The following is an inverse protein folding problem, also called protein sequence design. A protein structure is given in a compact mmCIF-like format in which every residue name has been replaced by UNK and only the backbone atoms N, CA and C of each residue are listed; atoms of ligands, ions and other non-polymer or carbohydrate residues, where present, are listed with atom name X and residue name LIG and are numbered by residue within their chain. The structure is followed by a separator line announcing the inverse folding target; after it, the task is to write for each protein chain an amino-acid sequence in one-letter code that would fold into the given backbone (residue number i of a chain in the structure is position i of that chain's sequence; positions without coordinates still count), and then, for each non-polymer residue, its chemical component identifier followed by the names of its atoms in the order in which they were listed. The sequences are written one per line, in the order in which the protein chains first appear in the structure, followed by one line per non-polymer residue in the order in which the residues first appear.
data_IF_837630683582
#
_entry.id   IF_837630683582
#
_cell.length_a   1.000
_cell.length_b   1.000
_cell.length_c   1.000
_cell.angle_alpha   90.00
_cell.angle_beta   90.00
_cell.angle_gamma   90.00
#
_symmetry.space_group_name_H-M   'P 1'
#
loop_
_entity.id
_entity.type
_entity.pdbx_description
1 polymer ?
#
# COMPACT_ATOMS: atom_id res chain seq x y z
N UNK A 1 -24.21 5.33 -2.95
CA UNK A 1 -23.48 4.46 -2.03
C UNK A 1 -22.43 4.74 -1.16
N UNK A 2 -22.32 4.14 -0.34
CA UNK A 2 -20.86 4.75 1.35
C UNK A 2 -19.72 4.77 0.64
N UNK A 3 -19.00 4.93 0.29
CA UNK A 3 -17.77 4.97 -0.03
C UNK A 3 -16.77 4.73 1.55
N UNK A 4 -16.02 3.91 1.15
CA UNK A 4 -14.95 3.56 2.78
C UNK A 4 -14.78 4.86 3.56
N UNK A 5 -15.17 4.90 4.92
CA UNK A 5 -13.92 5.43 5.88
C UNK A 5 -12.72 4.87 6.20
N UNK A 6 -11.99 5.28 5.81
CA UNK A 6 -10.38 5.22 6.42
C UNK A 6 -9.94 5.46 7.53
N UNK A 7 -9.67 4.89 8.65
CA UNK A 7 -9.80 5.15 10.00
C UNK A 7 -8.06 5.23 9.87
N UNK A 8 -7.32 6.14 11.22
CA UNK A 8 -6.08 5.88 11.45
C UNK A 8 -5.91 5.82 12.69
N UNK A 9 -4.84 4.65 13.28
CA UNK A 9 -4.27 4.40 14.41
C UNK A 9 -3.13 3.93 14.31
N UNK A 10 -2.64 3.66 15.92
CA UNK A 10 -0.91 3.21 16.11
C UNK A 10 -1.38 1.77 16.09
N UNK A 11 -0.27 0.55 16.08
CA UNK A 11 -0.55 -0.82 16.64
C UNK A 11 1.53 -1.00 16.99
N UNK A 12 1.33 -0.80 18.08
CA UNK A 12 2.96 -1.44 18.26
C UNK A 12 3.27 -2.96 18.23
N UNK A 13 2.06 -3.91 18.27
CA UNK A 13 2.37 -4.95 18.21
C UNK A 13 2.21 -5.47 17.15
N UNK A 14 1.42 -5.03 16.17
CA UNK A 14 1.38 -5.00 14.27
C UNK A 14 2.96 -4.57 13.82
N UNK A 15 3.80 -3.40 14.63
CA UNK A 15 4.88 -3.15 14.44
C UNK A 15 5.72 -4.06 14.97
N UNK A 16 5.82 -4.66 16.53
CA UNK A 16 6.34 -6.04 16.36
C UNK A 16 6.28 -6.79 15.63
N UNK A 17 5.31 -7.42 15.08
CA UNK A 17 5.46 -8.02 14.28
C UNK A 17 6.38 -7.74 12.74
N UNK A 18 6.09 -6.85 12.41
CA UNK A 18 6.79 -6.61 10.68
C UNK A 18 7.79 -5.85 10.94
N UNK A 19 8.58 -6.27 11.98
CA UNK A 19 10.18 -5.73 12.55
C UNK A 19 10.52 -6.85 12.65
N UNK A 20 9.62 -7.86 12.99
CA UNK A 20 10.39 -9.94 13.04
C UNK A 20 10.34 -9.98 11.42
N UNK A 21 8.89 -9.57 10.64
CA UNK A 21 8.64 -10.44 9.59
C UNK A 21 9.57 -9.93 7.96
N UNK A 22 10.15 -8.50 8.67
CA UNK A 22 10.67 -8.04 8.04
C UNK A 22 12.22 -7.77 7.61
N UNK A 23 12.41 -7.95 8.47
CA UNK A 23 14.02 -7.44 9.07
C UNK A 23 15.03 -8.88 8.84
N UNK A 24 15.02 -9.14 7.35
CA UNK A 24 16.10 -9.96 7.22
C UNK A 24 17.83 -9.71 7.26
N UNK A 25 18.21 -8.92 7.71
CA UNK A 25 19.51 -8.48 8.05
C UNK A 25 20.40 -8.55 6.32
N UNK A 26 19.61 -9.13 5.05
CA UNK A 26 20.13 -9.16 3.75
C UNK A 26 20.52 -8.09 3.07
N UNK A 27 21.44 -7.64 2.28
CA UNK A 27 21.94 -6.34 2.23
C UNK A 27 20.93 -6.47 1.07
N UNK A 28 20.69 -7.47 0.08
CA UNK A 28 19.78 -7.50 -1.05
C UNK A 28 18.37 -6.99 -1.18
N UNK A 29 17.98 -7.24 0.63
CA UNK A 29 16.50 -7.06 0.96
C UNK A 29 15.88 -5.62 1.33
N UNK A 30 15.56 -5.06 0.06
CA UNK A 30 15.34 -3.42 0.29
C UNK A 30 14.29 -3.20 1.45
N UNK A 31 13.44 -3.67 1.75
CA UNK A 31 12.68 -3.68 3.00
C UNK A 31 13.03 -3.36 4.52
N UNK A 32 14.38 -4.79 4.78
CA UNK A 32 15.06 -4.56 5.61
C UNK A 32 16.36 -3.88 6.13
N UNK A 33 16.57 -3.12 4.56
CA UNK A 33 17.30 -2.28 4.43
C UNK A 33 16.89 -0.84 4.77
N UNK A 34 15.74 -0.21 4.55
CA UNK A 34 14.65 0.74 4.50
C UNK A 34 14.79 1.07 5.98
N UNK A 35 14.58 -0.41 6.78
CA UNK A 35 14.37 -0.11 8.16
C UNK A 35 15.56 0.15 9.11
N UNK A 36 16.49 -0.44 8.48
CA UNK A 36 17.76 -0.20 9.38
C UNK A 36 18.64 0.79 8.89
N UNK A 37 18.43 1.88 7.77
CA UNK A 37 18.51 2.94 7.41
C UNK A 37 18.00 4.23 8.52
N UNK A 38 16.86 3.52 8.59
CA UNK A 38 15.86 4.49 9.60
C UNK A 38 16.26 4.26 11.08
N UNK A 39 16.23 3.29 11.49
CA UNK A 39 16.33 2.97 12.67
C UNK A 39 17.90 1.84 13.04
N UNK A 40 19.12 2.72 13.38
CA UNK A 40 20.27 1.69 12.60
C UNK A 40 20.32 1.01 14.19
N UNK A 41 20.11 1.25 15.27
CA UNK A 41 20.32 0.56 16.29
C UNK A 41 19.67 -1.05 15.88
N UNK A 42 18.42 -1.48 15.53
CA UNK A 42 18.17 -2.86 15.20
C UNK A 42 18.93 -3.62 14.76
N UNK A 43 20.11 -2.76 13.73
CA UNK A 43 21.15 -3.72 13.35
C UNK A 43 21.88 -4.46 14.45
N UNK A 44 22.23 -4.44 15.33
CA UNK A 44 22.61 -5.18 16.68
C UNK A 44 21.84 -6.15 17.04
N UNK A 45 20.51 -6.08 16.52
CA UNK A 45 19.79 -7.97 16.33
C UNK A 45 20.21 -8.88 15.57
N UNK A 46 20.74 -7.97 14.16
CA UNK A 46 21.34 -9.16 13.16
C UNK A 46 21.93 -10.20 14.01
N UNK A 47 23.21 -10.06 14.51
CA UNK A 47 23.97 -10.83 15.03
C UNK A 47 23.47 -11.98 16.67
N UNK A 48 21.91 -12.06 16.78
CA UNK A 48 21.54 -12.44 17.48
C UNK A 48 20.72 -13.77 17.58
N UNK A 49 20.59 -15.21 17.91
CA UNK A 49 20.21 -15.87 17.74
C UNK A 49 18.64 -15.64 18.06
N UNK A 50 17.18 -16.11 17.09
CA UNK A 50 16.03 -15.84 17.25
C UNK A 50 15.16 -15.46 18.34
N UNK A 51 15.22 -16.36 19.35
CA UNK A 51 14.70 -16.09 20.52
C UNK A 51 15.16 -14.41 21.09
N UNK A 52 16.37 -14.50 21.34
CA UNK A 52 16.77 -13.11 21.90
C UNK A 52 17.01 -11.66 20.72
N UNK A 53 16.62 -11.77 19.63
CA UNK A 53 16.41 -11.09 18.37
C UNK A 53 14.81 -10.71 18.14
N UNK A 54 13.94 -11.46 18.60
CA UNK A 54 12.71 -11.44 18.78
C UNK A 54 11.68 -10.44 19.91
N UNK A 55 12.88 -11.05 21.18
CA UNK A 55 13.14 -10.10 22.55
C UNK A 55 13.20 -8.50 22.11
N UNK A 56 14.59 -8.74 21.44
CA UNK A 56 15.58 -7.50 21.28
C UNK A 56 14.11 -6.12 20.30
N UNK A 57 13.68 -6.98 19.52
CA UNK A 57 12.88 -6.42 18.53
C UNK A 57 11.80 -5.76 19.40
N UNK A 58 11.12 -6.49 20.19
CA UNK A 58 10.07 -6.49 20.89
C UNK A 58 10.26 -4.98 21.57
N UNK A 59 11.19 -5.19 22.62
CA UNK A 59 11.75 -3.79 23.29
C UNK A 59 12.21 -2.84 22.70
N UNK A 60 12.43 -3.09 21.41
CA UNK A 60 12.90 -1.79 20.68
C UNK A 60 11.62 -0.93 20.39
N UNK A 61 10.79 -1.57 19.45
CA UNK A 61 9.38 -1.01 19.26
C UNK A 61 8.66 -0.48 20.49
N UNK A 62 8.75 -1.14 21.79
CA UNK A 62 8.22 -0.74 22.89
C UNK A 62 8.68 0.74 23.74
N UNK A 63 10.12 0.52 23.80
CA UNK A 63 10.51 1.83 23.88
C UNK A 63 10.76 2.89 22.95
N UNK A 64 10.62 2.74 21.73
CA UNK A 64 10.45 3.85 20.63
C UNK A 64 8.72 4.94 20.78
N UNK A 65 7.87 3.46 21.15
CA UNK A 65 6.20 3.89 21.34
C UNK A 65 6.26 4.58 22.72
N UNK A 66 7.20 4.64 23.76
CA UNK A 66 7.06 5.07 24.87
C UNK A 66 7.68 6.21 24.98
N UNK A 67 8.72 6.66 23.97
CA UNK A 67 9.97 7.93 23.80
C UNK A 67 8.74 8.71 22.40
N UNK A 68 8.08 8.40 21.64
CA UNK A 68 7.35 8.68 20.77
C UNK A 68 5.89 9.57 21.00
N UNK A 69 5.56 8.82 21.85
CA UNK A 69 4.02 8.54 21.56
C UNK A 69 3.15 9.62 20.97
N UNK A 70 4.17 11.07 21.83
CA UNK A 70 2.94 12.49 21.15
C UNK A 70 3.18 12.63 19.93
N UNK A 71 4.33 12.28 19.30
CA UNK A 71 4.70 12.65 17.93
C UNK A 71 3.68 11.69 17.06
N UNK A 72 3.77 10.59 17.55
CA UNK A 72 2.81 9.60 16.96
C UNK A 72 1.35 9.47 16.65
N UNK A 73 0.77 10.00 17.70
CA UNK A 73 -0.96 10.40 17.95
C UNK A 73 -0.94 11.88 17.17
N UNK A 74 -0.08 13.21 17.06
CA UNK A 74 0.16 14.13 16.27
C UNK A 74 0.11 14.10 14.63
N UNK A 75 0.75 12.26 14.53
CA UNK A 75 0.68 11.96 13.28
C UNK A 75 -0.42 11.27 12.78
N UNK A 76 -0.81 10.57 13.37
CA UNK A 76 -2.56 9.80 13.30
C UNK A 76 -3.40 11.62 13.18
N UNK A 77 -3.54 12.05 14.15
CA UNK A 77 -4.25 13.73 13.90
C UNK A 77 -4.26 14.19 12.34
N UNK A 78 -3.14 14.34 11.64
CA UNK A 78 -2.64 15.35 11.01
C UNK A 78 -2.94 14.10 9.83
N UNK A 79 -2.64 13.03 9.49
CA UNK A 79 -2.60 12.12 8.77
C UNK A 79 -4.24 12.14 8.44
N UNK A 80 -5.02 12.19 8.98
CA UNK A 80 -6.20 11.91 9.30
C UNK A 80 -6.84 12.98 8.65
N UNK A 81 -6.46 14.47 9.13
CA UNK A 81 -7.26 15.47 8.65
C UNK A 81 -6.27 15.22 7.22
N UNK A 82 -5.18 15.18 6.84
CA UNK A 82 -4.72 15.39 5.90
C UNK A 82 -5.42 14.03 4.47
N UNK A 83 -5.77 13.50 4.78
CA UNK A 83 -6.60 12.37 4.38
C UNK A 83 -7.70 12.90 3.71
N UNK A 84 -8.96 13.31 4.64
CA UNK A 84 -10.16 13.98 4.83
C UNK A 84 -9.99 14.78 3.24
N UNK A 85 -9.10 15.58 3.15
CA UNK A 85 -8.88 16.94 2.54
C UNK A 85 -8.57 16.38 0.82
N UNK A 86 -8.75 15.16 0.47
CA UNK A 86 -8.25 14.69 -0.93
C UNK A 86 -9.08 13.40 -0.94
N UNK A 87 -9.82 12.85 -0.18
CA UNK A 87 -10.29 11.24 -0.14
C UNK A 87 -11.37 11.35 -1.10
N UNK A 88 -12.65 12.38 -1.02
CA UNK A 88 -13.47 12.12 -1.86
C UNK A 88 -13.15 12.71 -3.43
N UNK A 89 -12.13 13.32 -3.57
CA UNK A 89 -11.75 13.02 -4.97
C UNK A 89 -11.21 12.25 -5.68
N UNK A 90 -10.04 11.30 -4.73
CA UNK A 90 -9.92 9.99 -4.70
C UNK A 90 -10.77 8.95 -5.36
N UNK A 91 -12.10 8.82 -4.23
CA UNK A 91 -13.24 7.76 -4.38
C UNK A 91 -13.69 7.91 -5.32
N UNK A 92 -14.05 8.95 -5.80
CA UNK A 92 -14.79 9.51 -6.83
C UNK A 92 -14.24 9.20 -8.38
N UNK A 93 -12.65 9.26 -8.26
CA UNK A 93 -11.85 9.04 -9.59
C UNK A 93 -11.56 7.01 -9.57
N UNK A 94 -11.75 7.00 -8.45
CA UNK A 94 -11.78 5.10 -7.85
C UNK A 94 -12.75 4.48 -9.32
N UNK A 95 -14.08 5.09 -8.38
CA UNK A 95 -15.39 4.44 -8.55
C UNK A 95 -15.45 5.07 -10.16
N UNK A 96 -14.84 6.44 -11.08
CA UNK A 96 -14.99 6.19 -12.22
C UNK A 96 -14.28 4.96 -13.14
N UNK A 97 -12.99 4.58 -12.89
CA UNK A 97 -12.28 3.35 -12.87
C UNK A 97 -12.62 2.42 -13.46
N UNK A 98 -13.58 1.62 -11.88
CA UNK A 98 -14.21 0.39 -11.72
C UNK A 98 -15.75 0.30 -12.04
N UNK A 99 -16.45 1.24 -12.46
CA UNK A 99 -18.36 1.37 -12.56
C UNK A 99 -18.13 1.16 -14.21
N UNK A 100 -18.95 -0.21 -14.88
CA UNK A 100 -19.14 -0.36 -15.71
C UNK A 100 -20.08 0.84 -16.77
N UNK A 101 -19.96 1.23 -17.57
CA UNK A 101 -20.73 2.52 -18.69
C UNK A 101 -21.83 1.55 -18.70
N UNK A 102 -22.97 2.53 -18.26
CA UNK A 102 -24.33 1.79 -17.63
C UNK A 102 -24.87 1.29 -17.32
N UNK A 103 -23.39 0.85 -15.91
CA UNK A 103 -23.88 -0.20 -14.88
C UNK A 103 -23.94 0.58 -13.79
N UNK A 104 -24.27 -0.45 -12.80
CA UNK A 104 -24.06 0.22 -11.40
C UNK A 104 -22.64 0.25 -10.92
N UNK A 105 -22.99 2.14 -10.25
CA UNK A 105 -21.44 2.32 -8.98
C UNK A 105 -20.71 1.58 -8.96
N UNK A 106 -19.49 1.88 -8.71
CA UNK A 106 -18.02 0.93 -8.24
C UNK A 106 -19.38 0.41 -6.76
N UNK A 107 -19.24 -0.91 -6.16
CA UNK A 107 -19.87 -1.34 -4.76
C UNK A 107 -18.28 -1.81 -4.46
N UNK A 108 -17.68 -0.84 -3.08
CA UNK A 108 -16.62 -0.83 -2.82
C UNK A 108 -16.71 -2.63 -1.76
N UNK A 109 -15.08 -3.25 -1.67
CA UNK A 109 -15.59 -4.18 -0.82
C UNK A 109 -15.72 -3.75 0.89
N UNK A 110 -16.62 -4.75 1.25
CA UNK A 110 -16.93 -4.59 2.67
C UNK A 110 -15.40 -4.94 3.28
N UNK A 111 -15.08 -4.12 4.59
CA UNK A 111 -13.93 -4.80 5.49
C UNK A 111 -13.52 -2.85 6.50
N UNK A 112 -12.43 -3.05 7.01
CA UNK A 112 -12.06 -2.59 8.44
C UNK A 112 -11.70 -0.88 7.78
N UNK A 113 -11.13 -0.97 6.59
CA UNK A 113 -10.57 0.02 6.09
C UNK A 113 -10.02 0.89 7.35
N UNK A 114 -8.62 0.39 7.77
CA UNK A 114 -7.76 0.99 9.09
C UNK A 114 -6.23 1.10 8.28
N UNK A 115 -5.63 2.42 7.81
CA UNK A 115 -4.33 2.75 8.02
C UNK A 115 -3.95 2.39 9.19
N UNK A 116 -2.66 1.58 9.37
CA UNK A 116 -1.73 1.82 11.14
C UNK A 116 -0.71 2.22 10.54
N UNK A 117 -0.64 3.23 10.85
CA UNK A 117 0.66 4.16 10.94
C UNK A 117 1.68 3.50 11.88
N UNK A 118 2.99 3.78 10.97
CA UNK A 118 3.53 2.51 11.32
C UNK A 118 5.35 3.07 11.27
N UNK A 119 6.24 2.62 12.66
CA UNK A 119 7.39 3.18 12.40
C UNK A 119 8.15 2.54 11.42
N UNK A 120 7.97 1.75 10.69
CA UNK A 120 8.54 0.73 9.54
C UNK A 120 8.18 1.13 8.32
N UNK A 121 9.24 1.28 7.52
CA UNK A 121 8.95 1.85 5.75
C UNK A 121 8.95 0.38 5.23
N UNK A 122 8.12 -0.35 5.56
CA UNK A 122 7.79 -1.70 5.07
C UNK A 122 6.57 -2.04 4.37
N UNK A 123 5.61 -1.25 4.74
CA UNK A 123 4.01 -0.87 4.73
C UNK A 123 3.00 -1.90 4.07
N UNK A 124 3.13 -3.02 4.63
CA UNK A 124 2.76 -4.35 4.82
C UNK A 124 0.83 -3.67 4.37
N UNK A 125 0.22 -4.39 3.51
CA UNK A 125 -1.09 -4.93 3.56
C UNK A 125 -1.64 -6.12 3.72
N UNK A 126 -3.00 -6.45 4.07
CA UNK A 126 -4.27 -7.14 4.30
C UNK A 126 -5.38 -7.31 3.56
N UNK A 127 -5.10 -8.14 2.13
CA UNK A 127 -6.14 -7.80 1.38
C UNK A 127 -7.44 -8.31 2.10
N UNK A 128 -7.43 -9.44 2.88
CA UNK A 128 -8.98 -9.52 3.26
C UNK A 128 -9.78 -9.19 4.39
N UNK A 129 -9.11 -8.21 5.14
CA UNK A 129 -9.43 -7.13 6.48
C UNK A 129 -9.42 -5.81 5.84
N UNK A 130 -8.70 -5.26 4.67
CA UNK A 130 -8.99 -3.89 4.01
C UNK A 130 -8.00 -3.29 5.18
N UNK A 131 -7.02 -3.62 5.88
CA UNK A 131 -6.03 -2.88 6.18
C UNK A 131 -4.81 -2.70 5.91
N UNK A 132 -3.30 -1.92 5.97
CA UNK A 132 -2.60 -2.13 5.87
C UNK A 132 -1.49 -1.12 6.96
N UNK A 133 -0.43 -1.30 6.92
CA UNK A 133 0.65 0.04 7.71
C UNK A 133 1.35 0.69 6.39
N UNK A 134 1.20 1.87 6.99
CA UNK A 134 2.07 3.17 6.32
C UNK A 134 3.16 3.94 7.28
N UNK A 135 4.36 4.16 6.96
CA UNK A 135 5.54 4.55 7.37
C UNK A 135 4.96 6.13 7.88
N UNK A 136 5.07 6.39 8.95
CA UNK A 136 4.35 7.61 9.01
C UNK A 136 5.31 8.96 8.76
N UNK A 137 7.02 8.61 8.50
CA UNK A 137 7.65 9.66 7.58
C UNK A 137 7.61 9.13 6.10
N UNK A 138 6.93 8.49 5.25
CA UNK A 138 6.93 7.94 4.20
C UNK A 138 7.22 9.74 3.21
N UNK A 139 8.27 9.08 2.14
CA UNK A 139 8.76 10.23 1.56
C UNK A 139 7.26 10.92 0.63
N UNK A 140 6.82 9.57 -0.16
CA UNK A 140 5.32 9.98 -0.88
C UNK A 140 4.63 10.67 -0.04
N UNK A 141 4.18 10.88 1.11
CA UNK A 141 3.19 11.19 2.11
C UNK A 141 2.69 9.77 2.81
N UNK A 142 1.46 9.78 3.74
CA UNK A 142 0.84 9.14 4.01
C UNK A 142 -0.26 8.72 2.95
N UNK A 143 -0.72 9.88 2.74
CA UNK A 143 -1.41 10.10 1.48
C UNK A 143 -1.21 9.03 0.38
N UNK A 144 -0.45 9.26 0.02
CA UNK A 144 -0.28 8.58 -1.28
C UNK A 144 -0.03 7.09 -0.84
N UNK A 145 0.55 6.64 0.18
CA UNK A 145 0.23 4.95 0.46
C UNK A 145 -1.18 4.44 0.34
N UNK A 146 -2.02 5.54 1.34
CA UNK A 146 -3.72 5.20 1.68
C UNK A 146 -4.01 5.13 0.19
N UNK A 147 -3.79 5.94 -0.71
CA UNK A 147 -4.45 5.66 -1.74
C UNK A 147 -4.18 4.90 -2.88
N UNK A 148 -2.73 4.29 -3.02
CA UNK A 148 -2.00 2.89 -3.48
C UNK A 148 -2.60 1.58 -2.93
N UNK A 149 -2.62 1.93 -1.45
CA UNK A 149 -3.45 0.62 -0.47
C UNK A 149 -5.33 0.25 -0.71
N UNK A 150 -5.82 1.37 -0.86
CA UNK A 150 -7.09 1.54 -1.02
C UNK A 150 -7.43 1.13 -2.10
N UNK A 151 -6.58 1.31 -3.79
CA UNK A 151 -6.72 0.86 -4.85
C UNK A 151 -6.31 -0.57 -4.99
N UNK A 152 -5.63 -0.71 -4.04
CA UNK A 152 -4.93 -2.86 -4.16
C UNK A 152 -6.63 -2.96 -3.70
N UNK A 153 -7.30 -2.71 -2.76
CA UNK A 153 -8.68 -3.22 -2.42
C UNK A 153 -9.78 -3.10 -3.25
N UNK A 154 -9.96 -2.02 -4.09
CA UNK A 154 -10.80 -1.79 -5.01
C UNK A 154 -10.31 -2.97 -6.25
N UNK A 155 -9.07 -3.06 -6.97
CA UNK A 155 -8.67 -4.17 -7.49
C UNK A 155 -8.48 -5.47 -7.42
N UNK A 156 -8.36 -5.84 -6.37
CA UNK A 156 -8.30 -7.31 -6.20
C UNK A 156 -9.86 -7.48 -6.04
N UNK A 157 -10.44 -6.86 -5.10
CA UNK A 157 -12.25 -7.43 -5.29
C UNK A 157 -12.82 -7.61 -6.81
N UNK A 158 -12.14 -6.26 -7.76
CA UNK A 158 -13.05 -6.23 -9.01
C UNK A 158 -12.62 -7.48 -9.74
N UNK A 159 -11.38 -7.91 -9.90
CA UNK A 159 -10.29 -8.67 -10.31
C UNK A 159 -11.03 -10.28 -9.99
N UNK A 160 -11.41 -10.46 -8.56
CA UNK A 160 -11.70 -11.54 -7.94
C UNK A 160 -13.52 -12.10 -8.79
N UNK A 161 -14.06 -10.79 -8.72
CA UNK A 161 -15.53 -10.86 -9.01
C UNK A 161 -15.72 -10.79 -10.64
N UNK A 162 -15.15 -10.69 -11.31
CA UNK A 162 -15.50 -10.23 -12.98
C UNK A 162 -14.00 -11.29 -13.53
N UNK A 163 -13.40 -11.96 -12.99
CA UNK A 163 -12.10 -12.55 -14.08
C UNK A 163 -11.70 -13.46 -12.90
N UNK A 164 -12.68 -14.86 -11.98
CA UNK A 164 -12.58 -15.54 -11.12
C UNK A 164 -11.39 -16.60 -11.47
N UNK A 165 -11.72 -16.92 -12.81
CA UNK A 165 -10.86 -17.74 -13.37
C UNK A 165 -9.51 -17.61 -13.52
N UNK A 166 -9.19 -16.57 -14.06
CA UNK A 166 -7.56 -15.52 -14.39
C UNK A 166 -7.03 -15.68 -13.13
N UNK A 167 -8.24 -14.78 -12.05
CA UNK A 167 -7.45 -14.84 -10.55
C UNK A 167 -6.82 -15.79 -9.82
N UNK A 168 -7.92 -17.26 -10.11
CA UNK A 168 -7.31 -18.34 -9.36
C UNK A 168 -6.08 -18.77 -9.95
N UNK A 169 -5.59 -18.49 -11.56
CA UNK A 169 -4.60 -19.38 -12.24
C UNK A 169 -3.30 -17.95 -11.72
N UNK A 170 -3.53 -16.82 -11.43
CA UNK A 170 -2.51 -15.84 -11.36
C UNK A 170 -2.18 -16.02 -9.84
N UNK A 171 -2.83 -16.89 -9.17
CA UNK A 171 -2.28 -16.82 -7.39
C UNK A 171 -1.93 -15.72 -7.40
N UNK A 172 -1.18 -15.42 -5.66
CA UNK A 172 -1.42 -14.31 -4.83
C UNK A 172 -0.11 -13.23 -5.58
N UNK A 173 1.15 -14.21 -6.09
CA UNK A 173 2.23 -13.24 -6.72
C UNK A 173 1.87 -12.79 -7.84
N UNK A 174 0.89 -13.15 -8.82
CA UNK A 174 0.61 -13.02 -10.01
C UNK A 174 -0.06 -11.65 -10.30
N UNK A 175 -1.32 -11.89 -8.94
CA UNK A 175 -2.15 -10.72 -8.82
C UNK A 175 -1.61 -9.59 -8.23
N UNK A 176 -0.79 -10.01 -6.96
CA UNK A 176 -0.03 -8.71 -6.54
C UNK A 176 0.77 -7.99 -7.62
N UNK A 177 1.97 -8.79 -8.24
CA UNK A 177 2.13 -7.88 -9.86
C UNK A 177 1.40 -7.31 -10.43
N UNK A 178 -0.14 -7.31 -11.18
CA UNK A 178 -0.58 -7.05 -11.39
C UNK A 178 -1.17 -5.82 -10.75
N UNK A 179 -1.83 -5.77 -9.62
CA UNK A 179 -2.75 -4.87 -9.11
C UNK A 179 -0.98 -3.65 -8.27
N UNK A 180 0.57 -3.49 -8.64
CA UNK A 180 1.11 -2.91 -8.22
C UNK A 180 1.38 -2.71 -9.66
N UNK A 181 1.29 -3.00 -10.59
CA UNK A 181 1.56 -2.52 -12.12
C UNK A 181 0.58 -1.39 -12.16
N UNK A 182 -1.29 -1.79 -12.02
CA UNK A 182 -2.12 -1.18 -12.17
C UNK A 182 -2.27 0.33 -11.56
N UNK A 183 -1.65 -0.06 -10.02
CA UNK A 183 -1.77 1.35 -9.02
C UNK A 183 -0.58 1.83 -9.47
N UNK A 184 0.47 2.07 -10.11
CA UNK A 184 1.50 2.71 -10.59
C UNK A 184 1.11 3.42 -12.01
N UNK A 185 0.04 2.93 -12.86
CA UNK A 185 -0.20 3.64 -14.27
C UNK A 185 -1.08 4.03 -13.74
N UNK A 186 -2.13 4.08 -12.76
CA UNK A 186 -3.62 5.35 -12.33
C UNK A 186 -3.10 6.06 -11.65
N UNK A 187 -2.15 5.43 -10.38
CA UNK A 187 -1.52 6.95 -9.19
C UNK A 187 -1.07 8.16 -10.54
N UNK A 188 -0.70 7.88 -11.44
CA UNK A 188 0.63 8.64 -12.16
C UNK A 188 -0.22 9.81 -13.46
N UNK A 189 -1.85 9.39 -13.52
CA UNK A 189 -2.65 9.90 -14.14
C UNK A 189 -2.82 11.39 -13.80
N UNK A 190 -2.74 12.13 -14.57
CA UNK A 190 -3.00 13.71 -14.07
C UNK A 190 -3.98 13.98 -13.27
N UNK A 191 -4.79 13.32 -12.99
CA UNK A 191 -6.12 13.97 -11.88
C UNK A 191 -5.60 13.32 -10.63
N UNK A 192 -4.53 12.27 -10.49
CA UNK A 192 -4.50 11.38 -9.55
C UNK A 192 -2.79 12.42 -8.61
N UNK A 193 -2.35 12.64 -9.62
CA UNK A 193 -1.15 13.52 -9.83
C UNK A 193 -1.67 14.70 -8.91
N UNK A 194 -2.86 15.36 -9.53
CA UNK A 194 -3.33 16.71 -9.05
C UNK A 194 -3.27 16.68 -7.88
N UNK A 195 -3.94 14.97 -7.03
CA UNK A 195 -4.33 14.90 -5.77
C UNK A 195 -3.16 15.03 -4.61
N UNK A 196 -2.35 13.76 -5.33
CA UNK A 196 -1.20 13.35 -4.74
C UNK A 196 -0.05 14.00 -4.38
N UNK A 197 0.10 15.43 -5.51
CA UNK A 197 1.36 15.71 -6.10
C UNK A 197 2.71 14.58 -6.36
N UNK A 198 2.46 13.71 -6.22
CA UNK A 198 3.41 12.41 -7.19
C UNK A 198 3.33 12.10 -8.18
N UNK A 199 4.76 12.96 -8.80
CA UNK A 199 4.65 12.53 -10.50
C UNK A 199 5.11 11.30 -11.06
N UNK A 200 5.79 10.90 -10.07
CA UNK A 200 6.91 10.39 -10.56
C UNK A 200 7.36 9.42 -9.21
N UNK A 201 6.43 8.40 -8.33
CA UNK A 201 6.87 7.95 -7.06
C UNK A 201 7.60 6.46 -7.48
N UNK A 202 8.64 6.02 -6.58
CA UNK A 202 9.56 4.78 -6.74
C UNK A 202 8.68 3.87 -7.09
N UNK A 203 9.13 2.72 -7.69
CA UNK A 203 8.48 1.39 -8.49
C UNK A 203 9.89 0.51 -8.10
N UNK A 204 9.46 -0.25 -7.74
CA UNK A 204 10.65 -2.00 -7.80
C UNK A 204 10.97 -1.89 -9.89
N UNK A 205 12.73 -2.29 -9.25
CA UNK A 205 13.17 -2.10 -10.38
C UNK A 205 12.83 -3.07 -11.95
N UNK A 206 12.33 -3.79 -11.15
CA UNK A 206 11.93 -4.95 -11.86
C UNK A 206 10.70 -4.82 -12.63
N UNK A 207 10.05 -3.89 -12.52
CA UNK A 207 8.59 -3.25 -12.96
C UNK A 207 8.74 -2.38 -14.00
N UNK A 208 9.98 -1.88 -14.41
CA UNK A 208 9.90 -0.51 -15.28
C UNK A 208 9.46 -0.72 -16.13
N UNK A 209 9.94 -1.60 -17.19
CA UNK A 209 9.56 -1.99 -18.19
C UNK A 209 7.87 -2.68 -18.49
N UNK A 210 7.75 -3.22 -17.59
CA UNK A 210 6.24 -3.22 -17.45
C UNK A 210 5.45 -2.09 -17.44
N UNK A 211 5.82 -1.33 -16.69
CA UNK A 211 5.55 -0.13 -16.03
C UNK A 211 4.75 0.57 -17.16
N UNK A 212 5.97 1.14 -18.42
CA UNK A 212 5.94 1.96 -19.32
C UNK A 212 5.47 1.58 -20.39
N UNK A 213 4.83 -0.03 -20.93
CA UNK A 213 4.18 -0.66 -21.34
C UNK A 213 2.81 -0.44 -21.26
N UNK A 214 2.37 -0.63 -19.56
CA UNK A 214 1.31 -0.55 -19.33
C UNK A 214 0.46 0.64 -19.50
N UNK A 215 1.42 1.78 -19.18
CA UNK A 215 1.74 3.37 -18.92
C UNK A 215 1.00 3.72 -20.62
N UNK A 216 1.78 3.10 -21.57
CA UNK A 216 1.37 3.45 -23.35
C UNK A 216 -0.08 2.57 -23.08
N UNK A 217 -0.38 1.86 -22.74
CA UNK A 217 -1.93 0.79 -23.29
C UNK A 217 -2.72 1.58 -22.85
N UNK A 218 -2.35 1.93 -21.20
CA UNK A 218 -3.94 2.60 -20.91
C UNK A 218 -3.96 4.19 -21.44
N UNK A 219 -2.71 5.22 -21.58
CA UNK A 219 -2.95 6.33 -22.70
C UNK A 219 -3.70 6.25 -24.16
N UNK A 220 -3.74 4.96 -24.61
CA UNK A 220 -4.54 4.64 -25.90
C UNK A 220 -5.52 4.58 -25.35
N UNK A 221 -5.94 3.38 -24.56
CA UNK A 221 -7.08 3.01 -24.57
C UNK A 221 -7.59 2.67 -22.98
N UNK A 222 -8.12 3.87 -22.41
CA UNK A 222 -8.00 4.04 -20.76
C UNK A 222 -9.43 3.07 -20.16
N UNK A 223 -9.25 1.83 -20.49
CA UNK A 223 -9.97 0.51 -20.09
C UNK A 223 -9.54 -0.23 -19.54
N UNK A 224 -10.10 -0.31 -18.32
CA UNK A 224 -9.71 -1.20 -17.43
C UNK A 224 -9.96 -3.05 -17.67
N UNK A 225 -11.25 -3.36 -18.40
CA UNK A 225 -11.34 -4.69 -18.38
C UNK A 225 -10.07 -4.72 -19.99
N UNK A 226 -9.73 -4.31 -20.72
CA UNK A 226 -8.81 -4.29 -21.47
C UNK A 226 -7.52 -4.39 -20.93
N UNK A 227 -6.87 -3.64 -20.05
CA UNK A 227 -5.92 -3.55 -19.21
C UNK A 227 -5.66 -4.67 -18.63
N UNK A 228 -6.95 -5.47 -17.89
CA UNK A 228 -6.97 -6.61 -16.94
C UNK A 228 -6.57 -7.80 -18.50
N UNK A 229 -7.19 -7.98 -19.38
CA UNK A 229 -7.22 -8.67 -19.98
C UNK A 229 -6.02 -8.46 -20.97
N UNK A 230 -5.42 -7.43 -21.55
CA UNK A 230 -3.82 -7.26 -21.88
C UNK A 230 -2.80 -7.56 -20.86
N UNK A 231 -2.95 -7.91 -19.82
CA UNK A 231 -1.97 -8.16 -18.62
C UNK A 231 -2.07 -9.95 -18.78
N UNK A 232 -3.24 -10.29 -18.43
CA UNK A 232 -3.30 -11.91 -18.68
C UNK A 232 -2.84 -12.62 -19.84
N UNK A 233 -2.68 -12.09 -21.18
CA UNK A 233 -2.40 -12.62 -22.25
C UNK A 233 -0.68 -12.88 -22.61
N UNK A 234 -0.24 -12.32 -21.65
CA UNK A 234 1.27 -12.22 -21.19
C UNK A 234 1.64 -13.76 -21.25
#
# INVERSE_FOLDING_TARGET
MDKPELKFKLDPDLDKWTGKEFLTFDETDMFSNSVLADHPELKKAGDLEKEAKSEFINKYVSDYYAGHGNELEEKITTSSKDWLEVSEQFYNLVNKIFSKVGGPEHDWPDGQYVCFLSIFNCNPRFIKQKFFQAFYKHPQTVNYVCMHEVLHFASYDYIEKNFPAEFAILGENGMWKLSEIFNDVILRQPEFVAITKQRDPPIYAQSREELEKYQAEWQENPNLELFIQNYLKK
#
